data_IF_797943973000
#
_entry.id   IF_797943973000
#
_cell.length_a   1.000
_cell.length_b   1.000
_cell.length_c   1.000
_cell.angle_alpha   90.00
_cell.angle_beta   90.00
_cell.angle_gamma   90.00
#
_symmetry.space_group_name_H-M   'P 1'
#
loop_
_entity.id
_entity.type
_entity.pdbx_description
1 polymer ?
#
# COMPACT_ATOMS: atom_id res chain seq x y z
N UNK A 1 -5.14 22.06 -3.97
CA UNK A 1 -3.70 21.68 -3.69
C UNK A 1 -3.58 20.12 -3.89
N UNK A 2 -2.78 19.53 -5.07
CA UNK A 2 -2.65 18.03 -5.40
C UNK A 2 -1.16 17.37 -4.74
N UNK A 3 -0.91 16.29 -4.99
CA UNK A 3 0.27 15.53 -4.49
C UNK A 3 0.69 15.45 -5.44
N UNK A 4 2.09 15.23 -6.16
CA UNK A 4 3.05 14.51 -6.92
C UNK A 4 4.20 13.78 -5.91
N UNK A 5 4.13 12.39 -6.68
CA UNK A 5 5.39 11.62 -6.44
C UNK A 5 6.88 12.21 -7.01
N UNK A 6 7.03 12.14 -6.18
CA UNK A 6 8.99 12.80 -6.35
C UNK A 6 9.82 11.62 -6.44
N UNK A 7 9.73 10.65 -5.34
CA UNK A 7 10.43 9.31 -5.46
C UNK A 7 9.45 8.55 -4.85
N UNK A 8 10.14 6.69 -5.25
CA UNK A 8 9.25 6.07 -4.40
C UNK A 8 10.60 4.77 -5.07
N UNK A 9 10.76 3.81 -3.73
CA UNK A 9 11.48 3.00 -3.58
C UNK A 9 11.33 2.11 -2.35
N UNK A 10 11.84 0.78 -2.50
CA UNK A 10 11.54 -0.50 -1.84
C UNK A 10 12.27 -1.46 -1.46
N UNK A 11 12.09 -2.00 -0.33
CA UNK A 11 12.33 -3.65 -0.23
C UNK A 11 11.62 -4.46 -0.10
N UNK A 12 12.22 -5.53 -0.96
CA UNK A 12 11.01 -6.57 -1.06
C UNK A 12 12.67 -7.51 -0.55
N UNK A 13 11.66 -8.12 0.32
CA UNK A 13 12.66 -9.34 0.93
C UNK A 13 13.00 -11.07 -0.20
N UNK A 14 14.74 -11.21 0.35
CA UNK A 14 15.02 -11.99 -0.82
C UNK A 14 14.71 -13.58 -0.84
N UNK A 15 14.07 -14.04 0.24
CA UNK A 15 13.40 -15.25 0.89
C UNK A 15 12.05 -15.30 0.02
N UNK A 16 11.94 -15.62 -1.38
CA UNK A 16 10.82 -16.07 -2.52
C UNK A 16 10.09 -17.22 -1.46
N UNK A 17 8.50 -17.19 -1.47
CA UNK A 17 7.75 -18.27 -0.79
C UNK A 17 6.88 -18.68 -1.76
N UNK A 18 7.15 -19.93 -2.82
CA UNK A 18 6.49 -20.16 -4.14
C UNK A 18 4.91 -20.98 -3.09
N UNK A 19 3.83 -21.10 -3.67
CA UNK A 19 2.75 -21.75 -4.04
C UNK A 19 3.17 -23.64 -2.88
N UNK A 20 4.20 -24.24 -3.62
CA UNK A 20 4.80 -25.20 -2.96
C UNK A 20 4.96 -25.43 -1.59
N UNK A 21 5.45 -24.57 -0.93
CA UNK A 21 5.64 -24.19 0.77
C UNK A 21 4.29 -24.86 1.04
N UNK A 22 3.57 -24.52 0.93
CA UNK A 22 2.06 -24.31 1.85
C UNK A 22 0.76 -26.11 1.09
N UNK A 23 1.49 -26.64 0.07
CA UNK A 23 0.81 -27.52 -0.50
C UNK A 23 1.87 -29.03 0.54
N UNK A 24 3.06 -28.44 0.64
CA UNK A 24 3.93 -29.67 1.75
C UNK A 24 2.96 -29.93 3.30
N UNK A 25 2.18 -28.97 3.67
CA UNK A 25 1.61 -29.17 5.06
C UNK A 25 -0.28 -28.78 5.24
N UNK A 26 -0.74 -28.22 4.18
CA UNK A 26 -2.24 -27.41 3.97
C UNK A 26 -2.67 -28.33 2.71
N UNK A 27 -3.81 -28.60 3.43
CA UNK A 27 -4.72 -29.29 2.27
C UNK A 27 -5.23 -28.00 1.15
N UNK A 28 -3.88 -27.68 0.14
CA UNK A 28 -4.30 -27.36 -1.19
C UNK A 28 -3.41 -27.10 -2.02
N UNK A 29 -3.54 -26.94 -3.17
CA UNK A 29 -2.56 -27.04 -4.85
C UNK A 29 -2.08 -25.40 -5.44
N UNK A 30 -0.83 -25.60 -6.08
CA UNK A 30 -0.88 -24.53 -6.88
C UNK A 30 -1.56 -23.63 -7.31
N UNK A 31 -2.43 -24.50 -8.30
CA UNK A 31 -3.11 -24.29 -9.13
C UNK A 31 -4.64 -23.66 -8.10
N UNK A 32 -5.09 -24.36 -6.94
CA UNK A 32 -6.01 -23.63 -6.19
C UNK A 32 -5.93 -22.24 -5.45
N UNK A 33 -4.15 -22.38 -5.14
CA UNK A 33 -3.77 -20.67 -4.97
C UNK A 33 -4.28 -19.54 -5.74
N UNK A 34 -3.41 -20.38 -6.74
CA UNK A 34 -3.59 -19.09 -8.20
C UNK A 34 -5.09 -19.05 -8.64
N UNK A 35 -5.78 -19.85 -9.24
CA UNK A 35 -7.19 -19.67 -9.31
C UNK A 35 -8.04 -19.00 -8.14
N UNK A 36 -7.44 -18.78 -6.84
CA UNK A 36 -8.52 -18.25 -5.60
C UNK A 36 -8.46 -17.13 -5.20
N UNK A 37 -6.92 -16.67 -5.56
CA UNK A 37 -6.41 -15.27 -5.23
C UNK A 37 -5.08 -15.07 -6.06
N UNK A 38 -5.16 -14.74 -7.38
CA UNK A 38 -4.21 -14.89 -8.39
C UNK A 38 -2.34 -14.46 -7.60
N UNK A 39 -1.77 -15.25 -6.73
CA UNK A 39 -0.95 -15.63 -6.05
C UNK A 39 0.01 -16.34 -6.30
N UNK A 40 1.19 -16.89 -6.91
CA UNK A 40 1.94 -17.15 -7.70
C UNK A 40 3.23 -17.82 -6.45
N UNK A 41 3.29 -16.44 -5.99
CA UNK A 41 4.60 -16.27 -5.01
C UNK A 41 4.77 -15.19 -4.05
N UNK A 42 5.17 -14.71 -2.97
CA UNK A 42 5.25 -14.05 -1.94
C UNK A 42 6.88 -14.20 -1.39
N UNK A 43 6.89 -13.09 -0.55
CA UNK A 43 8.16 -12.80 0.41
C UNK A 43 7.88 -13.08 1.56
N UNK A 44 8.96 -14.10 2.62
CA UNK A 44 8.77 -13.61 3.90
C UNK A 44 10.76 -12.73 4.04
N UNK A 45 10.00 -12.23 5.23
CA UNK A 45 11.41 -11.28 5.98
C UNK A 45 12.08 -11.98 6.97
N UNK A 46 13.25 -12.38 7.08
CA UNK A 46 13.74 -12.73 8.71
C UNK A 46 14.38 -11.39 9.13
N UNK A 47 14.36 -10.15 8.43
CA UNK A 47 14.08 -8.42 8.95
C UNK A 47 13.19 -8.32 9.98
N UNK A 48 12.89 -7.46 10.71
CA UNK A 48 12.37 -6.44 11.67
C UNK A 48 11.59 -5.61 10.41
N UNK A 49 10.80 -4.97 11.11
CA UNK A 49 9.68 -4.06 9.54
C UNK A 49 10.52 -2.82 9.76
N UNK A 50 11.23 -2.29 10.69
CA UNK A 50 12.18 -1.20 10.86
C UNK A 50 13.13 -1.27 10.09
N UNK A 51 13.48 -2.68 10.10
CA UNK A 51 15.03 -2.99 9.19
C UNK A 51 14.95 -2.56 7.88
N UNK A 52 13.77 -3.17 7.15
CA UNK A 52 12.89 -3.50 5.94
C UNK A 52 12.86 -1.86 5.51
N UNK A 53 12.43 -1.11 6.13
CA UNK A 53 12.13 0.50 6.11
C UNK A 53 13.24 0.97 5.87
N UNK A 54 14.12 0.99 6.83
CA UNK A 54 15.92 1.64 6.81
C UNK A 54 16.74 1.08 5.80
N UNK A 55 16.12 -0.31 5.15
CA UNK A 55 16.96 -0.51 3.78
C UNK A 55 15.88 -0.18 2.51
N UNK A 56 14.77 0.76 2.88
CA UNK A 56 14.43 1.11 1.73
C UNK A 56 14.75 2.67 1.49
N UNK A 57 14.47 3.06 2.51
CA UNK A 57 15.21 4.92 2.74
C UNK A 57 16.11 4.84 2.49
N UNK A 58 17.71 4.09 2.42
CA UNK A 58 18.76 4.24 1.89
C UNK A 58 18.89 4.39 0.37
N UNK A 59 17.73 3.95 -0.49
CA UNK A 59 17.94 4.09 -1.87
C UNK A 59 17.10 5.40 -2.03
N UNK A 60 16.59 5.99 -1.51
CA UNK A 60 15.70 7.55 -1.69
C UNK A 60 16.48 8.58 -1.97
N UNK A 61 16.32 9.11 -3.05
CA UNK A 61 17.04 10.39 -3.67
C UNK A 61 16.42 11.83 -3.27
N UNK A 62 16.91 12.51 -2.21
CA UNK A 62 16.68 13.28 -1.96
C UNK A 62 17.65 14.72 -2.25
N UNK A 63 16.73 15.76 -3.00
CA UNK A 63 17.48 16.79 -3.43
C UNK A 63 17.55 18.28 -2.80
N UNK A 64 16.07 18.09 -1.83
CA UNK A 64 16.60 19.27 -0.84
C UNK A 64 15.54 18.57 0.02
N UNK A 65 16.38 18.46 1.56
CA UNK A 65 16.18 17.84 2.82
C UNK A 65 15.12 19.43 3.18
N UNK A 66 15.34 20.34 3.19
CA UNK A 66 14.74 21.62 3.57
C UNK A 66 13.04 21.67 3.38
N UNK A 67 12.81 20.72 1.79
CA UNK A 67 11.40 20.96 1.58
C UNK A 67 10.60 19.70 2.30
N UNK A 68 11.37 18.80 2.65
CA UNK A 68 10.46 17.57 3.75
C UNK A 68 10.09 18.64 5.39
N UNK A 69 9.21 18.20 5.32
CA UNK A 69 8.13 19.11 6.47
C UNK A 69 7.59 17.72 7.19
N UNK A 70 6.86 16.49 7.07
CA UNK A 70 6.67 15.50 7.74
C UNK A 70 7.07 13.91 7.02
N UNK A 71 6.76 13.11 7.85
CA UNK A 71 7.50 11.47 7.86
C UNK A 71 5.89 10.95 8.25
N UNK A 72 5.38 9.84 7.57
CA UNK A 72 4.30 9.04 8.03
C UNK A 72 4.50 7.65 7.98
N UNK A 73 4.08 7.03 8.53
CA UNK A 73 4.36 5.44 8.34
C UNK A 73 2.98 4.76 8.37
N UNK A 74 2.85 4.03 8.08
CA UNK A 74 1.34 3.38 7.70
C UNK A 74 1.82 1.63 8.08
N UNK A 75 1.85 1.29 9.09
CA UNK A 75 2.08 -0.54 9.60
C UNK A 75 1.23 -0.91 10.56
N UNK A 76 0.64 -1.79 10.54
CA UNK A 76 0.07 -3.03 11.62
C UNK A 76 0.86 -3.65 12.27
N UNK A 77 2.10 -3.88 12.02
CA UNK A 77 2.94 -4.75 12.00
C UNK A 77 4.38 -4.04 13.06
N UNK A 78 4.31 -3.08 12.86
CA UNK A 78 5.56 -2.41 13.91
C UNK A 78 6.07 -3.61 14.86
N UNK A 79 7.67 -3.36 14.68
CA UNK A 79 8.55 -3.58 16.16
C UNK A 79 8.41 -2.60 17.33
N UNK A 80 7.99 -2.10 17.06
CA UNK A 80 8.17 -0.47 18.45
C UNK A 80 6.58 -0.10 18.26
N UNK A 81 5.75 0.06 19.88
CA UNK A 81 4.79 0.99 20.12
C UNK A 81 5.45 2.89 20.06
N UNK A 82 6.90 2.45 20.63
CA UNK A 82 7.71 3.60 20.90
C UNK A 82 9.32 3.10 20.60
N UNK A 83 10.33 4.14 19.43
CA UNK A 83 9.66 4.96 19.23
C UNK A 83 8.74 4.87 17.99
N UNK A 84 8.39 6.01 17.17
CA UNK A 84 7.49 5.39 16.01
C UNK A 84 8.51 4.73 14.94
N UNK A 85 8.13 4.31 13.70
CA UNK A 85 9.04 4.10 12.65
C UNK A 85 9.04 5.13 12.08
N UNK A 86 8.41 6.69 11.82
CA UNK A 86 8.61 7.40 10.82
C UNK A 86 9.72 8.08 11.65
N UNK A 87 10.20 8.23 13.25
CA UNK A 87 10.73 8.30 13.95
C UNK A 87 12.27 8.05 13.76
N UNK A 88 12.32 6.76 13.63
CA UNK A 88 13.78 5.69 12.95
C UNK A 88 13.84 6.30 11.70
N UNK A 89 12.98 6.64 10.72
CA UNK A 89 13.15 7.15 9.19
C UNK A 89 13.74 8.49 9.20
N UNK A 90 13.07 9.15 10.33
CA UNK A 90 13.86 10.70 9.99
C UNK A 90 14.82 11.05 10.29
N UNK A 91 15.15 9.83 11.42
CA UNK A 91 17.26 10.17 11.87
C UNK A 91 17.66 9.47 10.55
N UNK A 92 17.40 8.23 10.18
CA UNK A 92 18.01 7.53 8.90
C UNK A 92 18.26 7.98 7.50
N UNK A 93 17.59 9.29 7.29
CA UNK A 93 17.55 9.99 6.26
C UNK A 93 17.77 11.57 6.61
N UNK A 94 18.60 11.69 8.00
CA UNK A 94 19.31 13.09 8.25
C UNK A 94 18.35 14.20 7.99
N UNK A 95 17.25 14.27 8.65
CA UNK A 95 16.40 15.19 8.49
C UNK A 95 16.43 16.18 9.86
N UNK A 96 15.90 17.40 9.32
CA UNK A 96 15.74 18.53 9.96
C UNK A 96 14.78 17.99 11.62
N UNK A 97 15.45 19.03 12.50
CA UNK A 97 14.70 18.40 13.67
C UNK A 97 13.10 19.07 14.05
N UNK A 98 12.83 20.08 13.10
CA UNK A 98 11.34 20.51 12.37
C UNK A 98 10.12 19.60 11.96
N UNK A 99 10.82 18.55 11.21
CA UNK A 99 10.20 17.40 10.73
C UNK A 99 9.58 16.94 11.62
N UNK A 100 7.96 16.74 11.27
CA UNK A 100 6.63 15.75 11.61
C UNK A 100 7.06 14.89 11.76
N UNK A 101 7.00 14.12 12.19
CA UNK A 101 7.05 12.47 12.13
C UNK A 101 6.15 11.53 13.55
N UNK A 102 5.77 10.83 12.52
CA UNK A 102 4.20 10.02 13.23
C UNK A 102 3.85 8.53 12.73
N UNK A 103 3.20 8.02 13.18
CA UNK A 103 2.61 6.79 12.61
C UNK A 103 1.16 6.63 12.67
N UNK A 104 0.72 6.40 11.47
CA UNK A 104 -1.00 5.69 11.58
C UNK A 104 -1.14 4.19 11.66
N UNK A 105 -2.52 4.07 11.58
CA UNK A 105 -3.09 2.86 11.72
C UNK A 105 -4.30 2.77 11.10
N UNK A 106 -4.52 2.65 9.69
CA UNK A 106 -5.47 2.46 8.73
C UNK A 106 -5.57 0.96 8.13
N UNK A 107 -4.74 -0.05 8.53
CA UNK A 107 -4.49 -1.14 7.72
C UNK A 107 -3.68 -0.99 6.40
N UNK A 108 -4.50 -2.01 5.98
CA UNK A 108 -3.97 -1.98 3.99
C UNK A 108 -4.35 -0.65 3.66
N UNK A 109 -5.17 0.31 4.37
CA UNK A 109 -5.23 1.37 3.17
C UNK A 109 -4.58 2.35 4.03
N UNK A 110 -3.68 2.15 4.86
CA UNK A 110 -3.04 3.25 5.76
C UNK A 110 -2.13 3.73 4.60
N UNK A 111 -1.33 3.54 3.49
CA UNK A 111 -0.64 4.02 2.82
C UNK A 111 -1.65 5.34 2.14
N UNK A 112 -2.44 5.29 1.88
CA UNK A 112 -3.20 6.06 1.21
C UNK A 112 -3.70 7.16 2.02
N UNK A 113 -4.02 6.59 3.62
CA UNK A 113 -4.04 7.08 4.90
C UNK A 113 -3.10 8.46 4.91
N UNK A 114 -1.62 7.88 4.52
CA UNK A 114 -1.04 9.14 4.90
C UNK A 114 -0.72 10.01 3.89
N UNK A 115 -1.07 9.45 2.45
CA UNK A 115 -1.31 10.25 1.39
C UNK A 115 -1.68 11.72 1.86
N UNK A 116 -3.62 11.20 1.99
CA UNK A 116 -4.62 12.12 2.60
C UNK A 116 -4.30 12.76 3.39
N UNK A 117 -3.32 12.67 4.87
CA UNK A 117 -3.02 13.48 5.56
C UNK A 117 -2.03 14.61 5.38
N UNK A 118 -1.00 13.70 4.57
CA UNK A 118 0.09 14.88 3.59
C UNK A 118 -0.74 15.81 3.42
N UNK A 119 -0.78 15.38 1.94
CA UNK A 119 -2.06 16.67 1.24
C UNK A 119 -2.52 17.86 2.11
N UNK A 120 -3.16 17.47 3.71
CA UNK A 120 -3.82 18.37 4.62
C UNK A 120 -2.75 18.67 5.11
N UNK A 121 -2.15 18.67 5.45
CA UNK A 121 -0.77 19.34 6.35
C UNK A 121 0.41 20.27 5.53
N UNK A 122 0.82 19.71 4.31
CA UNK A 122 1.67 20.88 3.84
C UNK A 122 1.51 21.67 3.40
N UNK A 123 2.15 22.70 2.79
CA UNK A 123 1.96 23.74 2.00
C UNK A 123 2.89 23.13 0.55
N UNK A 124 2.55 24.50 -0.60
CA UNK A 124 2.71 23.95 -1.90
C UNK A 124 4.36 23.75 -1.76
N UNK A 125 5.04 23.09 -2.17
CA UNK A 125 5.86 23.26 -2.54
C UNK A 125 6.91 22.12 -1.03
N UNK A 126 5.94 22.12 -0.46
CA UNK A 126 6.49 21.02 0.49
C UNK A 126 6.39 19.60 0.11
N UNK A 127 7.03 18.59 1.32
CA UNK A 127 7.37 17.13 0.79
C UNK A 127 7.49 16.48 1.97
N UNK A 128 6.24 15.37 1.72
CA UNK A 128 6.41 14.14 3.04
C UNK A 128 6.80 12.91 2.34
N UNK A 129 7.33 12.40 3.49
CA UNK A 129 7.80 10.61 3.18
C UNK A 129 6.68 10.26 3.47
N UNK A 130 6.32 9.54 2.73
CA UNK A 130 5.07 8.35 3.20
C UNK A 130 5.50 6.84 3.35
N UNK A 131 5.53 6.28 3.95
CA UNK A 131 5.79 4.44 4.38
C UNK A 131 5.16 3.96 4.43
N UNK A 132 4.91 2.75 4.05
CA UNK A 132 3.86 1.67 3.69
C UNK A 132 4.61 0.64 3.97
N UNK A 133 4.74 -0.42 5.15
CA UNK A 133 5.43 -1.32 5.44
C UNK A 133 4.84 -2.18 6.37
N UNK A 134 4.84 -3.49 5.97
CA UNK A 134 4.30 -5.11 6.65
C UNK A 134 5.14 -6.50 6.80
N UNK A 135 5.11 -6.63 8.18
CA UNK A 135 5.94 -8.17 8.47
C UNK A 135 4.55 -8.92 9.03
N UNK A 136 3.65 -9.10 7.85
CA UNK A 136 2.37 -10.25 7.84
C UNK A 136 2.35 -11.54 8.48
N UNK A 137 3.65 -11.90 7.81
CA UNK A 137 4.46 -13.35 8.04
C UNK A 137 4.15 -13.68 9.71
N UNK A 138 4.28 -12.73 10.28
CA UNK A 138 4.61 -12.61 12.16
C UNK A 138 3.06 -13.00 12.27
N UNK A 139 2.07 -12.46 11.94
CA UNK A 139 0.40 -12.27 12.19
C UNK A 139 -0.20 -13.34 11.62
N UNK A 140 0.65 -14.23 10.37
CA UNK A 140 -0.30 -15.08 10.21
C UNK A 140 -0.45 -16.57 11.11
N UNK A 141 -2.03 -16.96 10.96
CA UNK A 141 -1.93 -18.47 11.33
C UNK A 141 -1.48 -19.22 9.90
N UNK A 142 -0.43 -20.24 9.69
CA UNK A 142 -0.10 -21.43 8.72
C UNK A 142 -0.68 -22.32 8.55
N UNK A 143 -1.48 -22.61 9.77
CA UNK A 143 -2.51 -23.72 10.22
C UNK A 143 -3.93 -23.49 9.06
N UNK A 144 -4.12 -21.79 9.20
CA UNK A 144 -5.21 -21.66 8.72
C UNK A 144 -5.25 -21.57 6.61
N UNK A 145 -5.72 -22.40 6.72
CA UNK A 145 -5.81 -22.18 4.74
C UNK A 145 -6.25 -20.93 4.15
N UNK A 146 -7.44 -20.50 5.07
CA UNK A 146 -7.97 -19.31 4.51
C UNK A 146 -7.33 -18.25 4.30
N UNK A 147 -6.09 -17.82 5.45
CA UNK A 147 -5.40 -16.87 5.39
C UNK A 147 -3.75 -16.79 4.76
N UNK A 148 -3.25 -18.07 5.13
CA UNK A 148 -2.03 -18.46 5.02
C UNK A 148 -1.13 -18.44 3.61
N UNK A 149 -1.42 -18.31 2.62
CA UNK A 149 -1.36 -18.39 1.28
C UNK A 149 -1.56 -16.78 0.86
N UNK A 150 -1.83 -15.86 1.54
CA UNK A 150 -2.71 -14.45 0.94
C UNK A 150 -1.70 -13.49 1.21
N UNK A 151 -0.66 -13.99 2.32
CA UNK A 151 0.02 -12.02 3.20
C UNK A 151 1.56 -12.41 3.00
N UNK A 152 2.12 -11.22 2.07
CA UNK A 152 3.39 -11.42 1.93
C UNK A 152 4.02 -10.31 3.13
N UNK A 153 5.34 -10.24 2.90
CA UNK A 153 6.03 -8.59 3.61
C UNK A 153 6.51 -7.81 2.67
N UNK A 154 7.03 -6.90 3.42
CA UNK A 154 7.36 -5.94 2.15
C UNK A 154 7.66 -4.27 2.75
N UNK A 155 8.85 -3.28 2.10
CA UNK A 155 8.29 -2.14 2.99
C UNK A 155 8.52 -1.32 1.36
N UNK A 156 7.45 0.01 1.35
CA UNK A 156 7.92 1.14 0.41
C UNK A 156 7.71 2.11 0.80
N UNK A 157 8.95 3.18 0.85
CA UNK A 157 9.42 4.36 0.58
C UNK A 157 8.73 5.59 -0.03
N UNK A 158 7.87 6.43 -0.22
CA UNK A 158 7.83 7.55 -1.29
C UNK A 158 7.77 8.89 -0.69
N UNK A 159 8.63 9.57 -1.84
CA UNK A 159 8.25 11.06 -1.14
C UNK A 159 7.20 11.51 -2.05
N UNK A 160 6.41 12.70 -1.69
CA UNK A 160 5.36 13.22 -2.31
C UNK A 160 5.42 14.82 -2.22
N UNK A 161 5.03 16.16 -2.91
CA UNK A 161 5.16 16.90 -3.12
C UNK A 161 3.84 17.69 -3.00
N UNK A 162 3.92 18.59 -2.23
CA UNK A 162 2.15 19.59 -2.59
C UNK A 162 2.39 20.17 -3.74
N UNK A 163 1.23 20.14 -4.20
CA UNK A 163 1.38 20.89 -5.96
C UNK A 163 -0.15 21.94 -6.01
N UNK A 164 -0.01 22.79 -6.79
CA UNK A 164 -0.90 23.58 -6.76
C UNK A 164 -2.33 22.81 -7.55
N UNK A 165 -2.50 21.67 -7.88
CA UNK A 165 -3.00 21.38 -8.61
C UNK A 165 -4.51 20.87 -7.77
N UNK A 166 -5.82 20.05 -8.49
CA UNK A 166 -6.85 20.26 -7.54
C UNK A 166 -6.44 18.40 -7.02
N UNK A 167 -6.91 18.23 -6.02
CA UNK A 167 -6.13 16.81 -5.23
C UNK A 167 -7.93 16.13 -5.18
N UNK A 168 -7.90 15.30 -6.02
CA UNK A 168 -9.26 14.17 -5.52
C UNK A 168 -8.85 13.50 -4.44
N UNK A 169 -10.02 13.19 -3.18
CA UNK A 169 -9.44 11.86 -2.69
C UNK A 169 -11.28 11.66 -1.83
N UNK A 170 -11.63 10.31 -1.67
CA UNK A 170 -12.54 9.84 -1.15
C UNK A 170 -11.84 8.72 0.02
N UNK A 171 -12.36 8.91 0.77
CA UNK A 171 -12.17 8.08 1.94
C UNK A 171 -13.66 7.81 2.92
N UNK A 172 -13.59 6.94 3.64
CA UNK A 172 -14.84 6.67 4.37
C UNK A 172 -14.54 4.64 5.04
N UNK A 173 -15.53 4.72 6.63
CA UNK A 173 -15.09 3.90 7.25
C UNK A 173 -16.20 3.31 7.52
N UNK A 174 -16.83 1.75 7.88
CA UNK A 174 -17.51 0.79 7.61
C UNK A 174 -16.98 -0.31 8.35
N UNK A 175 -17.81 0.19 10.12
CA UNK A 175 -16.97 -0.60 10.56
C UNK A 175 -17.11 -1.89 10.80
N UNK A 176 -16.59 -2.69 11.01
CA UNK A 176 -16.93 -4.09 10.85
C UNK A 176 -15.21 -4.85 11.67
N UNK A 177 -15.59 -5.98 12.18
CA UNK A 177 -14.87 -7.39 12.72
C UNK A 177 -14.34 -8.20 11.80
N UNK A 178 -14.89 -8.09 10.00
CA UNK A 178 -14.50 -9.14 9.42
C UNK A 178 -13.07 -9.08 9.27
N UNK A 179 -12.39 -8.10 9.39
CA UNK A 179 -10.83 -7.95 9.37
C UNK A 179 -10.23 -7.90 10.45
N UNK A 180 -9.93 -8.33 11.41
CA UNK A 180 -9.21 -8.26 12.73
C UNK A 180 -7.56 -8.86 12.86
N UNK A 181 -7.03 -8.03 13.42
CA UNK A 181 -5.53 -8.51 14.63
C UNK A 181 -5.66 -7.75 14.99
N UNK A 182 -5.14 -8.56 16.65
CA UNK A 182 -5.35 -8.21 18.06
C UNK A 182 -3.65 -8.09 18.45
N UNK A 183 -3.04 -6.96 18.53
CA UNK A 183 -1.21 -7.26 18.91
C UNK A 183 -1.18 -7.29 20.34
N UNK A 184 -1.10 -8.98 20.81
CA UNK A 184 -1.31 -9.09 22.01
C UNK A 184 0.11 -10.42 22.19
N UNK A 185 0.88 -10.45 20.81
CA UNK A 185 2.01 -10.93 20.77
C UNK A 185 1.27 -12.71 20.61
N UNK A 186 0.17 -12.82 20.36
CA UNK A 186 -0.29 -14.04 19.75
C UNK A 186 -1.56 -14.82 19.48
N UNK A 187 -2.50 -13.52 19.26
CA UNK A 187 -3.46 -13.81 18.27
C UNK A 187 -2.89 -13.31 16.56
N UNK A 188 -3.60 -13.98 16.11
CA UNK A 188 -3.62 -14.27 14.43
C UNK A 188 -4.22 -13.33 13.82
N UNK A 189 -4.28 -12.59 12.29
CA UNK A 189 -4.97 -12.26 12.04
C UNK A 189 -6.29 -13.56 11.17
N UNK A 190 -7.41 -12.42 11.03
CA UNK A 190 -8.73 -13.41 11.21
C UNK A 190 -9.49 -12.57 9.97
N UNK A 191 -10.53 -13.43 9.26
CA UNK A 191 -11.04 -12.37 8.21
C UNK A 191 -11.88 -13.63 7.79
N UNK A 192 -13.29 -12.62 7.74
CA UNK A 192 -14.36 -13.44 6.80
C UNK A 192 -14.15 -12.60 5.08
N UNK A 193 -13.70 -14.04 4.48
CA UNK A 193 -13.11 -13.18 3.03
C UNK A 193 -14.05 -13.20 2.15
N UNK A 194 -15.45 -13.48 2.05
CA UNK A 194 -16.87 -13.17 1.41
C UNK A 194 -17.17 -11.62 1.66
N UNK A 195 -17.66 -11.73 3.27
CA UNK A 195 -17.91 -10.19 3.35
C UNK A 195 -16.55 -8.66 3.02
N UNK A 196 -15.08 -9.35 2.97
CA UNK A 196 -14.62 -8.81 2.37
C UNK A 196 -14.62 -8.38 1.33
N UNK A 197 -14.51 -9.16 0.45
CA UNK A 197 -14.37 -9.69 -0.75
C UNK A 197 -15.84 -8.40 -1.69
N UNK A 198 -16.96 -8.88 -1.08
CA UNK A 198 -18.33 -8.11 -1.31
C UNK A 198 -18.31 -6.44 -1.18
N UNK A 199 -17.40 -6.36 0.29
CA UNK A 199 -17.32 -4.77 0.31
C UNK A 199 -16.39 -4.39 -0.77
N UNK A 200 -15.35 -4.64 -0.91
CA UNK A 200 -14.05 -4.14 -2.15
C UNK A 200 -14.35 -3.87 -3.26
N UNK A 201 -15.29 -4.91 -3.94
CA UNK A 201 -15.94 -4.77 -4.85
C UNK A 201 -17.38 -3.82 -4.82
N UNK A 202 -17.72 -3.63 -4.37
CA UNK A 202 -19.25 -2.51 -4.22
C UNK A 202 -18.59 -1.01 -3.77
N UNK A 203 -17.34 -1.00 -2.79
CA UNK A 203 -16.95 0.60 -2.68
C UNK A 203 -15.77 0.93 -3.63
N UNK A 204 -15.11 0.49 -4.12
CA UNK A 204 -13.87 0.50 -4.82
C UNK A 204 -14.36 1.07 -6.71
N UNK A 205 -15.17 0.60 -7.37
CA UNK A 205 -16.21 1.10 -8.45
C UNK A 205 -16.21 2.04 -8.20
N UNK A 206 -17.46 2.54 -6.85
CA UNK A 206 -18.32 3.89 -6.74
C UNK A 206 -17.25 4.84 -6.13
N UNK A 207 -16.10 4.29 -5.75
CA UNK A 207 -15.11 4.96 -4.93
C UNK A 207 -14.37 5.70 -6.08
N UNK A 208 -14.10 4.88 -7.39
CA UNK A 208 -13.38 5.93 -8.51
C UNK A 208 -14.21 6.39 -9.25
N UNK A 209 -15.06 6.48 -9.23
CA UNK A 209 -16.42 6.98 -10.23
C UNK A 209 -16.48 8.62 -9.36
N UNK A 210 -16.65 8.22 -7.78
CA UNK A 210 -16.62 9.56 -6.89
C UNK A 210 -15.28 10.88 -7.34
N UNK A 211 -14.26 10.01 -7.15
CA UNK A 211 -12.85 10.49 -7.91
C UNK A 211 -12.86 11.27 -9.44
N UNK A 212 -13.08 10.45 -9.81
CA UNK A 212 -12.93 11.42 -11.44
C UNK A 212 -14.38 12.51 -11.16
N UNK A 213 -15.50 12.02 -10.93
CA UNK A 213 -16.38 13.04 -11.00
C UNK A 213 -15.80 14.65 -9.93
N UNK A 214 -15.09 14.44 -9.39
CA UNK A 214 -14.84 15.95 -8.08
C UNK A 214 -14.05 16.48 -8.95
N UNK A 215 -13.41 16.69 -9.72
CA UNK A 215 -12.95 17.60 -10.11
C UNK A 215 -12.52 17.42 -12.10
N UNK A 216 -13.70 16.63 -12.48
CA UNK A 216 -14.13 16.52 -13.46
C UNK A 216 -12.90 16.42 -14.54
N UNK A 217 -12.38 14.92 -13.72
CA UNK A 217 -11.20 14.20 -14.70
C UNK A 217 -11.77 13.13 -15.39
N UNK A 218 -11.39 13.34 -16.87
CA UNK A 218 -11.67 12.24 -18.28
C UNK A 218 -11.20 11.08 -17.54
N UNK A 219 -11.67 9.87 -17.69
CA UNK A 219 -10.42 8.39 -17.45
C UNK A 219 -9.76 8.70 -18.37
N UNK A 220 -9.83 8.76 -19.49
CA UNK A 220 -8.83 9.48 -20.58
C UNK A 220 -7.32 9.93 -20.11
N UNK A 221 -7.39 10.85 -18.98
CA UNK A 221 -6.60 11.71 -18.40
C UNK A 221 -5.87 10.83 -17.25
N UNK A 222 -6.16 9.42 -17.14
CA UNK A 222 -5.61 8.85 -15.96
C UNK A 222 -4.59 7.94 -16.29
N UNK A 223 -2.93 8.15 -16.70
CA UNK A 223 -2.52 7.22 -17.22
C UNK A 223 -2.26 5.18 -16.35
N UNK A 224 -2.56 5.33 -15.10
CA UNK A 224 -2.17 4.22 -14.06
C UNK A 224 -3.40 4.26 -13.27
N UNK A 225 -3.68 3.13 -12.86
CA UNK A 225 -4.89 2.52 -11.74
C UNK A 225 -3.74 1.46 -11.19
N UNK A 226 -3.71 2.04 -9.85
CA UNK A 226 -2.76 1.42 -8.84
C UNK A 226 -4.11 0.97 -7.28
N UNK A 227 -4.43 0.08 -7.58
CA UNK A 227 -5.21 -0.76 -6.69
C UNK A 227 -4.22 -1.64 -5.46
N UNK A 228 -4.92 -1.58 -4.34
CA UNK A 228 -4.15 -2.78 -3.33
C UNK A 228 -4.34 -3.78 -3.55
N UNK A 229 -3.45 -4.63 -3.47
CA UNK A 229 -2.93 -6.09 -4.48
C UNK A 229 -3.40 -7.02 -2.94
N UNK A 230 -4.85 -7.08 -2.53
CA UNK A 230 -5.29 -8.03 -1.88
C UNK A 230 -5.50 -9.44 -2.35
N UNK A 231 -6.23 -9.61 -3.55
CA UNK A 231 -5.97 -10.72 -4.51
C UNK A 231 -6.74 -10.13 -5.89
N UNK A 232 -6.13 -11.22 -6.51
CA UNK A 232 -6.55 -11.00 -8.19
C UNK A 232 -7.69 -10.45 -8.58
N UNK A 233 -8.64 -11.74 -7.89
CA UNK A 233 -9.83 -11.68 -8.55
C UNK A 233 -10.54 -10.36 -8.03
N UNK A 234 -10.28 -9.64 -6.97
CA UNK A 234 -11.45 -8.60 -6.92
C UNK A 234 -10.74 -7.42 -7.57
N UNK A 235 -9.65 -7.19 -8.27
CA UNK A 235 -8.83 -6.41 -9.07
C UNK A 235 -9.52 -6.95 -10.76
N UNK A 236 -9.81 -7.82 -10.54
CA UNK A 236 -10.31 -8.48 -12.25
C UNK A 236 -11.74 -8.13 -12.06
N UNK A 237 -12.67 -8.35 -10.80
CA UNK A 237 -13.94 -7.81 -11.56
C UNK A 237 -14.14 -6.38 -11.13
N UNK A 238 -13.01 -5.74 -10.58
CA UNK A 238 -13.02 -3.85 -11.03
C UNK A 238 -12.78 -3.27 -12.07
N UNK A 239 -12.00 -4.23 -12.92
CA UNK A 239 -11.35 -4.14 -14.00
C UNK A 239 -12.39 -4.69 -15.14
N UNK A 240 -12.84 -5.51 -15.23
CA UNK A 240 -14.30 -5.64 -15.83
C UNK A 240 -15.38 -4.92 -15.71
N UNK A 241 -15.61 -4.45 -14.48
CA UNK A 241 -16.67 -3.12 -14.26
C UNK A 241 -16.53 -2.03 -14.53
N UNK A 242 -15.42 -1.68 -14.50
CA UNK A 242 -14.91 -0.03 -15.18
C UNK A 242 -14.14 -0.31 -16.65
N UNK A 243 -13.75 -1.48 -17.63
CA UNK A 243 -13.34 -1.35 -18.86
C UNK A 243 -12.34 -1.09 -18.91
N UNK A 244 -11.36 -0.30 -17.56
CA UNK A 244 -10.24 0.57 -18.07
C UNK A 244 -8.69 -0.80 -18.33
N UNK A 245 -9.14 -1.76 -18.61
CA UNK A 245 -7.75 -2.85 -18.73
C UNK A 245 -6.34 -2.84 -18.34
N UNK A 246 -5.90 -1.94 -19.75
CA UNK A 246 -4.72 -1.30 -19.98
C UNK A 246 -4.40 -0.74 -18.79
N UNK A 247 -4.64 0.34 -17.66
CA UNK A 247 -4.60 0.94 -17.07
C UNK A 247 -4.20 0.32 -15.66
N UNK A 248 -4.84 -0.79 -15.82
CA UNK A 248 -4.03 -1.80 -14.45
C UNK A 248 -3.07 -2.04 -14.09
N UNK A 249 -2.21 -1.81 -12.93
CA UNK A 249 -0.84 -2.44 -12.96
C UNK A 249 -1.09 -3.58 -11.89
N UNK A 250 -0.48 -4.46 -11.94
CA UNK A 250 -0.68 -5.63 -10.66
C UNK A 250 0.61 -6.07 -10.23
N UNK A 251 1.28 -6.71 -9.06
CA UNK A 251 2.21 -7.47 -8.98
C UNK A 251 1.73 -8.39 -8.01
N UNK A 252 0.58 -8.62 -7.41
CA UNK A 252 0.09 -9.39 -6.59
C UNK A 252 0.73 -11.16 -6.83
N UNK A 253 1.05 -11.39 -8.13
CA UNK A 253 1.33 -12.70 -8.43
C UNK A 253 2.31 -13.09 -8.24
N UNK A 254 3.41 -12.27 -8.01
CA UNK A 254 4.80 -12.23 -7.17
C UNK A 254 4.69 -11.54 -6.23
N UNK A 255 4.08 -10.76 -5.21
CA UNK A 255 4.23 -10.09 -3.74
C UNK A 255 3.24 -10.88 -3.08
N UNK A 256 2.04 -11.24 -2.99
CA UNK A 256 1.11 -11.48 -2.18
C UNK A 256 0.21 -10.58 -2.08
N UNK A 257 -0.13 -10.22 -0.55
CA UNK A 257 -0.95 -9.15 0.03
C UNK A 257 0.37 -8.52 1.02
N UNK A 258 0.64 -7.53 0.71
CA UNK A 258 1.64 -6.41 1.56
C UNK A 258 0.89 -5.34 2.35
N UNK A 259 -0.40 -5.21 2.57
CA UNK A 259 -1.18 -4.63 3.34
C UNK A 259 -0.67 -3.37 3.24
N UNK A 260 -0.62 -2.41 3.64
CA UNK A 260 -0.22 -0.60 3.80
C UNK A 260 1.23 -1.05 2.58
N UNK A 261 1.69 -1.65 2.53
CA UNK A 261 2.88 -1.66 1.40
C UNK A 261 2.48 -1.85 0.37
N UNK A 262 1.40 -2.59 0.11
CA UNK A 262 0.96 -2.96 -1.29
C UNK A 262 1.40 -1.86 -2.54
N UNK A 263 0.68 -0.52 -2.12
CA UNK A 263 0.30 0.43 -3.31
C UNK A 263 2.06 0.90 -3.31
N UNK A 264 2.93 1.27 -2.54
CA UNK A 264 3.68 1.99 -2.55
C UNK A 264 5.22 1.19 -3.14
N UNK A 265 4.71 0.14 -3.10
CA UNK A 265 5.70 -1.65 -3.45
C UNK A 265 5.08 -1.41 -5.09
N UNK A 266 3.74 -1.30 -5.30
CA UNK A 266 3.50 -1.11 -7.00
C UNK A 266 4.50 0.04 -7.90
N UNK A 267 4.30 1.07 -6.68
CA UNK A 267 4.75 2.83 -7.66
C UNK A 267 6.11 2.42 -7.40
N UNK A 268 6.52 2.05 -6.49
CA UNK A 268 8.14 1.81 -6.67
C UNK A 268 8.94 0.75 -8.05
N UNK A 269 7.88 0.13 -8.20
CA UNK A 269 8.56 -1.45 -8.92
C UNK A 269 7.90 -0.65 -10.50
N UNK A 270 7.26 0.15 -10.38
CA UNK A 270 6.60 0.77 -12.27
C UNK A 270 7.71 1.94 -12.02
N UNK A 271 7.94 2.95 -10.99
CA UNK A 271 9.50 3.44 -11.17
C UNK A 271 10.44 2.97 -11.97
N UNK A 272 10.83 1.78 -11.29
CA UNK A 272 12.01 0.77 -11.55
C UNK A 272 12.27 0.31 -12.97
N UNK A 273 10.43 0.21 -13.39
CA UNK A 273 10.63 -0.30 -14.83
C UNK A 273 10.35 0.72 -16.28
N UNK A 274 10.45 1.94 -15.78
CA UNK A 274 10.18 3.00 -16.20
C UNK A 274 8.90 3.27 -17.07
N UNK A 275 7.67 2.72 -16.08
CA UNK A 275 6.46 2.79 -16.44
C UNK A 275 5.82 4.21 -15.99
N UNK A 276 6.12 4.66 -15.00
CA UNK A 276 5.63 5.79 -14.63
C UNK A 276 6.33 6.89 -15.17
N UNK A 277 5.88 7.80 -16.11
CA UNK A 277 6.51 9.43 -16.95
C UNK A 277 6.10 10.68 -16.06
N UNK A 278 7.07 11.27 -15.89
CA UNK A 278 6.91 12.68 -15.81
C UNK A 278 5.63 13.30 -15.92
N UNK A 279 4.40 13.53 -15.77
CA UNK A 279 3.33 14.26 -15.82
C UNK A 279 1.93 13.37 -15.82
N UNK A 280 2.39 11.89 -16.12
CA UNK A 280 1.03 10.86 -15.86
C UNK A 280 0.56 11.26 -14.53
N UNK A 281 -0.27 10.47 -14.29
CA UNK A 281 -1.72 10.69 -13.33
C UNK A 281 -2.11 9.21 -13.25
N UNK A 282 -1.60 8.99 -11.83
CA UNK A 282 -2.39 7.29 -11.18
C UNK A 282 -3.47 7.38 -10.18
N UNK A 283 -4.45 6.83 -10.38
CA UNK A 283 -5.37 6.48 -9.36
C UNK A 283 -4.73 5.94 -8.50
N UNK A 284 -4.96 6.15 -7.15
CA UNK A 284 -4.50 4.91 -5.80
C UNK A 284 -6.13 4.35 -5.23
N UNK A 285 -6.01 3.42 -5.41
CA UNK A 285 -7.31 2.66 -4.39
C UNK A 285 -7.06 1.73 -3.08
N UNK A 286 -7.93 1.75 -2.43
CA UNK A 286 -7.40 0.79 -1.19
C UNK A 286 -8.58 0.48 -0.07
N UNK A 287 -8.42 -1.02 0.17
CA UNK A 287 -9.69 -0.83 1.46
C UNK A 287 -8.82 -1.80 2.45
N UNK A 288 -8.96 -2.17 3.75
CA UNK A 288 -8.47 -2.95 4.50
C UNK A 288 -9.43 -3.03 5.72
N UNK A 289 -8.86 -3.26 6.67
CA UNK A 289 -9.70 -3.67 8.09
C UNK A 289 -9.95 -2.16 8.68
N UNK A 290 -11.03 -2.23 9.84
CA UNK A 290 -11.96 -1.65 9.90
C UNK A 290 -13.23 -1.73 9.79
N UNK A 291 -13.70 -1.88 9.00
CA UNK A 291 -13.32 -1.97 7.63
C UNK A 291 -12.91 -0.43 6.73
N UNK A 292 -12.08 -0.15 6.53
CA UNK A 292 -11.61 1.07 5.90
C UNK A 292 -11.95 1.44 4.15
N UNK A 293 -11.86 2.27 3.54
CA UNK A 293 -11.30 2.85 2.16
C UNK A 293 -10.84 4.17 2.24
N UNK A 294 -9.80 4.03 0.70
CA UNK A 294 -10.08 5.31 0.12
C UNK A 294 -9.14 5.51 -0.80
N UNK A 295 -8.96 6.31 -1.71
CA UNK A 295 -8.68 6.69 -2.96
C UNK A 295 -7.96 7.97 -2.76
N UNK A 296 -7.15 8.01 -3.95
CA UNK A 296 -6.60 9.66 -4.15
C UNK A 296 -6.12 9.71 -6.28
N UNK A 297 -6.46 10.36 -6.47
CA UNK A 297 -5.29 11.01 -7.72
C UNK A 297 -4.26 11.77 -7.53
N UNK A 298 -3.00 11.17 -7.93
CA UNK A 298 -1.92 11.88 -7.96
C UNK A 298 -0.93 12.27 -8.88
N UNK A 299 -0.51 13.01 -9.24
CA UNK A 299 0.43 13.28 -10.15
C UNK A 299 1.93 12.61 -9.89
N UNK A 300 2.71 11.81 -11.03
CA UNK A 300 3.90 11.04 -11.10
C UNK A 300 5.08 12.47 -11.55
N UNK A 301 6.18 12.86 -10.69
CA UNK A 301 6.95 13.66 -11.04
C UNK A 301 8.43 12.96 -11.15
N UNK A 302 8.62 11.53 -11.68
CA UNK A 302 9.41 10.48 -11.57
C UNK A 302 9.93 10.52 -12.99
#
# INVERSE_FOLDING_TARGET
MGLKIVDAVSYVPDRTVDNSYFESYLDTTNEWIVQRTGIEKRHFSDLQVSEMVLNASKKLQIFNRESIKLVISATVTSDYVVPSLSALVHKELDLLEEVLSFDINMACTGFIGGLIVAESMLKVGEQAVIIGAEKLSNIVNFDDRATAMLFGDGAAVTIVEKTNEKFSKVSGTVPSFDLKFINDGKSKVTMEGRNVYKFATSVIPSGIDKLLSMNNINVCDIEHFVLHQANLRIIESIVKKTGYKEKFFTNIQNMGNTSSASIGLCLAEMKNKNILKNGDRALLFGFGGGLTYAGVIVECGI
#
